data_IF_419208895461
#
_entry.id   IF_419208895461
#
_cell.length_a   1.000
_cell.length_b   1.000
_cell.length_c   1.000
_cell.angle_alpha   90.00
_cell.angle_beta   90.00
_cell.angle_gamma   90.00
#
_symmetry.space_group_name_H-M   'P 1'
#
loop_
_entity.id
_entity.type
_entity.pdbx_description
1 polymer ?
#
# COMPACT_ATOMS: atom_id res chain seq x y z
N UNK A 1 -30.35 -0.90 12.33
CA UNK A 1 -30.04 -1.98 11.12
C UNK A 1 -29.59 -0.41 10.22
N UNK A 2 -28.05 -1.02 9.74
CA UNK A 2 -27.30 0.12 8.86
C UNK A 2 -27.59 -0.81 8.05
N UNK A 3 -27.86 0.15 6.63
CA UNK A 3 -27.94 -0.35 5.36
C UNK A 3 -26.38 1.02 4.44
N UNK A 4 -25.68 -0.44 3.92
CA UNK A 4 -25.03 0.45 3.09
C UNK A 4 -26.08 0.89 1.52
N UNK A 5 -25.55 2.29 1.22
CA UNK A 5 -26.28 2.38 -0.14
C UNK A 5 -24.85 1.87 -1.54
N UNK A 6 -25.20 0.87 -1.94
CA UNK A 6 -24.13 0.80 -2.73
C UNK A 6 -24.40 1.55 -4.30
N UNK A 7 -23.34 3.10 -4.43
CA UNK A 7 -23.79 3.87 -5.73
C UNK A 7 -22.35 4.69 -5.49
N UNK A 8 -21.75 5.15 -4.76
CA UNK A 8 -20.38 5.94 -4.94
C UNK A 8 -19.19 5.11 -5.23
N UNK A 9 -18.52 5.47 -6.53
CA UNK A 9 -17.30 4.96 -6.86
C UNK A 9 -16.27 5.41 -5.79
N UNK A 10 -15.20 4.66 -5.53
CA UNK A 10 -13.79 5.10 -5.05
C UNK A 10 -13.31 6.15 -5.88
N UNK A 11 -12.52 6.98 -5.57
CA UNK A 11 -11.52 7.30 -5.63
C UNK A 11 -9.88 7.15 -5.49
N UNK A 12 -8.88 7.81 -6.04
CA UNK A 12 -7.62 7.11 -6.04
C UNK A 12 -7.23 8.48 -5.81
N UNK A 13 -6.31 8.69 -4.39
CA UNK A 13 -5.77 9.55 -3.92
C UNK A 13 -4.21 9.30 -3.03
N UNK A 14 -3.22 10.32 -3.01
CA UNK A 14 -1.82 9.91 -3.12
C UNK A 14 -1.88 10.88 -1.31
N UNK A 15 -0.97 9.75 -0.87
CA UNK A 15 -0.54 10.04 0.43
C UNK A 15 0.86 10.44 0.14
N UNK A 16 1.73 11.88 0.21
CA UNK A 16 2.51 12.00 -0.13
C UNK A 16 3.20 12.17 1.51
N UNK A 17 2.72 12.32 2.46
CA UNK A 17 3.64 12.48 3.86
C UNK A 17 3.71 10.86 4.42
N UNK A 18 3.12 9.34 3.83
CA UNK A 18 3.70 8.29 3.56
C UNK A 18 4.83 8.06 3.70
N UNK A 19 5.68 9.02 2.74
CA UNK A 19 7.18 8.37 1.94
C UNK A 19 7.87 9.50 2.43
N UNK A 20 8.54 9.75 3.32
CA UNK A 20 9.72 10.93 3.75
C UNK A 20 10.51 10.65 2.92
N UNK A 21 10.96 10.00 2.90
CA UNK A 21 12.62 9.67 1.71
C UNK A 21 12.17 9.90 0.00
N UNK A 22 10.95 9.85 -0.46
CA UNK A 22 10.56 9.90 -2.01
C UNK A 22 11.08 11.02 -2.75
N UNK A 23 12.19 11.34 -3.98
CA UNK A 23 12.18 12.83 -4.33
C UNK A 23 10.58 13.35 -4.40
N UNK A 24 10.35 14.89 -3.82
CA UNK A 24 9.34 15.52 -3.95
C UNK A 24 8.32 15.24 -5.13
N UNK A 25 9.12 15.35 -6.22
CA UNK A 25 8.52 14.84 -7.98
C UNK A 25 7.81 13.62 -7.82
N UNK A 26 8.41 12.92 -6.97
CA UNK A 26 7.27 11.45 -7.01
C UNK A 26 6.41 10.94 -6.14
N UNK A 27 6.54 12.08 -4.76
CA UNK A 27 5.74 11.96 -3.95
C UNK A 27 4.04 11.23 -4.21
N UNK A 28 3.56 11.77 -5.47
CA UNK A 28 2.04 12.37 -5.45
C UNK A 28 1.88 10.56 -6.29
N UNK A 29 3.32 9.65 -7.14
CA UNK A 29 2.91 8.92 -8.22
C UNK A 29 2.06 7.79 -7.07
N UNK A 30 2.24 7.37 -6.19
CA UNK A 30 1.33 6.30 -5.63
C UNK A 30 0.18 6.81 -4.92
N UNK A 31 -0.86 5.96 -5.40
CA UNK A 31 -2.33 6.52 -4.48
C UNK A 31 -2.93 5.19 -4.40
N UNK A 32 -3.69 5.48 -3.36
CA UNK A 32 -4.47 3.98 -2.85
C UNK A 32 -6.21 4.93 -3.04
N UNK A 33 -6.64 3.42 -3.41
CA UNK A 33 -8.33 3.68 -3.22
C UNK A 33 -9.21 3.81 -2.14
N UNK A 34 -9.54 4.87 -1.97
CA UNK A 34 -10.74 5.53 -1.08
C UNK A 34 -11.97 4.66 -1.25
N UNK A 35 -12.77 4.51 -0.46
CA UNK A 35 -14.32 4.20 -0.96
C UNK A 35 -14.85 4.89 0.11
N UNK A 36 -16.39 5.70 -0.30
CA UNK A 36 -16.66 6.32 0.51
C UNK A 36 -18.27 5.58 0.85
N UNK A 37 -18.79 5.57 1.66
CA UNK A 37 -19.26 4.91 2.44
C UNK A 37 -20.77 5.84 3.37
N UNK A 38 -21.93 5.68 2.75
CA UNK A 38 -23.16 6.37 3.60
C UNK A 38 -23.36 5.68 4.43
N UNK A 39 -23.25 5.70 5.85
CA UNK A 39 -23.99 5.07 6.73
C UNK A 39 -25.32 5.70 6.85
N UNK A 40 -26.31 4.88 7.16
CA UNK A 40 -27.40 5.65 7.51
C UNK A 40 -27.80 5.33 8.95
N UNK A 41 -27.41 5.69 9.99
CA UNK A 41 -28.09 5.09 11.04
C UNK A 41 -29.45 5.68 11.79
N UNK A 42 -30.37 5.04 11.55
CA UNK A 42 -31.79 5.00 12.07
C UNK A 42 -32.32 5.16 13.79
N UNK A 43 -32.22 5.96 14.55
CA UNK A 43 -32.38 5.98 15.99
C UNK A 43 -34.03 6.82 16.26
N UNK A 44 -34.81 6.17 17.16
CA UNK A 44 -36.01 7.26 17.65
C UNK A 44 -36.80 8.14 16.54
N UNK A 45 -37.03 7.76 15.44
CA UNK A 45 -37.56 8.21 14.51
C UNK A 45 -36.50 9.78 13.78
N UNK A 46 -35.19 10.06 14.49
CA UNK A 46 -34.31 10.52 13.39
C UNK A 46 -33.54 9.65 12.83
N UNK A 47 -33.19 10.32 11.54
CA UNK A 47 -32.32 9.13 10.07
C UNK A 47 -31.13 10.53 10.64
N UNK A 48 -29.82 9.66 10.61
CA UNK A 48 -28.74 10.04 11.01
C UNK A 48 -28.01 9.68 9.75
N UNK A 49 -27.03 10.46 9.02
CA UNK A 49 -25.99 9.97 7.97
C UNK A 49 -25.23 10.45 7.59
N UNK A 50 -24.05 9.38 8.23
CA UNK A 50 -22.56 9.67 8.48
C UNK A 50 -21.96 9.45 7.16
N UNK A 51 -21.06 10.24 6.41
CA UNK A 51 -20.26 9.44 5.89
C UNK A 51 -19.05 8.78 6.63
N UNK A 52 -18.30 7.51 6.40
CA UNK A 52 -17.50 6.92 6.54
C UNK A 52 -16.81 6.98 5.26
N UNK A 53 -15.39 6.33 5.40
CA UNK A 53 -14.35 6.66 4.10
C UNK A 53 -13.50 5.07 4.44
N UNK A 54 -13.61 4.14 3.50
CA UNK A 54 -13.06 2.70 3.78
C UNK A 54 -11.58 3.29 2.45
N UNK A 55 -10.32 3.00 3.55
CA UNK A 55 -8.97 2.65 2.77
C UNK A 55 -9.59 1.30 2.23
N UNK A 56 -8.87 1.11 1.18
CA UNK A 56 -9.13 0.00 0.16
C UNK A 56 -7.24 -0.43 0.15
N UNK A 57 -7.07 -0.99 1.03
CA UNK A 57 -5.29 -1.15 1.05
C UNK A 57 -4.98 -2.65 0.18
N UNK A 58 -6.03 -3.15 -0.49
CA UNK A 58 -5.37 -3.84 -1.62
C UNK A 58 -5.82 -3.96 -2.76
N UNK A 59 -5.78 -2.72 -2.90
CA UNK A 59 -5.74 -2.12 -4.92
C UNK A 59 -5.20 -0.65 -4.30
N UNK A 60 -3.68 -0.14 -5.25
CA UNK A 60 -3.20 0.56 -5.08
C UNK A 60 -2.89 0.94 -6.96
N UNK A 61 -2.55 2.45 -7.00
CA UNK A 61 -2.01 2.74 -8.36
C UNK A 61 -0.55 3.33 -8.59
N UNK A 62 0.29 3.25 -9.90
CA UNK A 62 1.18 3.70 -9.38
C UNK A 62 0.46 5.09 -10.54
N UNK A 63 0.73 6.49 -10.71
CA UNK A 63 0.45 7.66 -11.55
C UNK A 63 1.45 7.66 -12.53
N UNK A 64 1.89 7.43 -13.62
CA UNK A 64 2.72 7.69 -14.36
C UNK A 64 3.12 9.25 -14.88
N UNK A 65 1.36 9.73 -14.68
CA UNK A 65 1.91 11.11 -14.94
C UNK A 65 2.26 12.01 -14.41
N UNK A 66 2.15 11.88 -12.79
CA UNK A 66 2.92 12.41 -11.16
C UNK A 66 4.56 11.54 -11.34
N UNK A 67 4.57 11.36 -12.15
CA UNK A 67 6.23 10.65 -12.13
C UNK A 67 7.51 11.24 -12.60
N UNK A 68 7.96 11.89 -11.85
CA UNK A 68 8.87 12.81 -12.58
C UNK A 68 10.07 11.75 -13.35
N UNK A 69 10.75 11.77 -14.34
CA UNK A 69 11.75 10.55 -14.60
C UNK A 69 13.42 11.38 -14.48
N UNK A 70 13.46 12.38 -14.46
CA UNK A 70 14.56 13.13 -14.25
C UNK A 70 14.83 12.91 -12.79
N UNK A 71 13.95 12.88 -11.79
CA UNK A 71 14.36 12.41 -10.23
C UNK A 71 14.74 10.77 -10.32
N UNK A 72 15.10 9.83 -11.51
CA UNK A 72 15.38 8.77 -11.39
C UNK A 72 17.00 8.40 -11.07
N UNK A 73 17.24 8.36 -9.91
CA UNK A 73 18.53 7.69 -9.65
C UNK A 73 18.57 5.95 -9.72
N UNK A 74 19.53 6.11 -11.35
CA UNK A 74 19.91 4.66 -11.73
C UNK A 74 20.59 3.72 -10.32
N UNK A 75 21.69 4.15 -10.32
CA UNK A 75 22.90 3.53 -9.57
C UNK A 75 21.65 3.25 -7.89
N UNK A 76 21.00 4.56 -7.28
CA UNK A 76 19.83 3.32 -6.04
C UNK A 76 19.03 2.97 -6.71
N UNK A 77 18.26 2.63 -7.82
CA UNK A 77 17.61 2.00 -8.64
C UNK A 77 18.68 0.52 -8.89
N UNK A 78 19.41 0.37 -8.85
CA UNK A 78 20.48 -0.82 -9.18
C UNK A 78 20.66 -1.32 -7.48
N UNK A 79 20.57 -0.34 -6.42
CA UNK A 79 21.31 -0.88 -5.01
C UNK A 79 19.68 -1.58 -4.37
N UNK A 80 18.93 -1.30 -4.67
CA UNK A 80 17.36 -1.35 -4.93
C UNK A 80 17.21 -2.87 -4.81
N UNK A 81 17.53 -2.79 -6.40
CA UNK A 81 17.36 -4.56 -6.79
C UNK A 81 17.99 -5.90 -6.52
N UNK A 82 19.21 -4.66 -5.54
CA UNK A 82 20.22 -5.88 -4.81
C UNK A 82 19.57 -5.94 -3.49
N UNK A 83 18.74 -5.26 -2.75
CA UNK A 83 18.09 -4.97 -1.84
C UNK A 83 17.44 -6.38 -1.65
N UNK A 84 16.51 -6.30 -2.78
CA UNK A 84 15.46 -6.77 -2.70
C UNK A 84 15.37 -8.32 -3.08
N UNK A 85 16.90 -8.58 -4.12
CA UNK A 85 16.97 -9.59 -4.40
C UNK A 85 17.28 -10.91 -3.15
N UNK A 86 18.28 -9.64 -2.21
CA UNK A 86 18.59 -9.81 -0.74
C UNK A 86 17.25 -10.64 -0.08
N UNK A 87 16.10 -10.04 -0.24
CA UNK A 87 15.02 -9.71 0.87
C UNK A 87 14.38 -11.03 0.22
N UNK A 88 14.12 -11.04 -0.84
CA UNK A 88 13.81 -12.70 -1.56
C UNK A 88 14.43 -14.27 -1.08
N UNK A 89 15.77 -13.89 -1.02
CA UNK A 89 16.36 -14.76 -0.50
C UNK A 89 16.69 -15.43 1.15
N UNK A 90 16.78 -14.32 1.92
CA UNK A 90 16.62 -14.21 3.63
C UNK A 90 15.16 -14.24 4.14
N UNK A 91 13.87 -13.81 3.63
CA UNK A 91 12.57 -12.96 4.05
C UNK A 91 11.74 -13.86 4.10
N UNK A 92 11.63 -14.61 3.04
CA UNK A 92 10.51 -15.26 2.53
C UNK A 92 9.33 -15.63 3.20
N UNK A 93 9.56 -15.50 4.54
CA UNK A 93 8.56 -15.80 5.34
C UNK A 93 7.52 -14.64 5.59
N UNK A 94 8.39 -13.51 6.28
CA UNK A 94 7.91 -12.42 6.38
C UNK A 94 7.37 -11.75 4.99
N UNK A 95 8.00 -11.94 3.80
CA UNK A 95 7.23 -11.52 2.54
C UNK A 95 6.30 -12.13 2.23
N UNK A 96 5.62 -13.52 2.74
CA UNK A 96 4.53 -14.10 2.20
C UNK A 96 3.55 -14.07 3.33
N UNK A 97 4.00 -13.42 4.99
CA UNK A 97 2.82 -13.06 5.72
C UNK A 97 2.28 -11.96 5.17
N UNK A 98 3.21 -10.93 4.80
CA UNK A 98 2.22 -9.52 4.04
C UNK A 98 1.91 -9.64 2.69
N UNK A 99 2.44 -10.42 2.30
CA UNK A 99 1.34 -11.07 1.42
C UNK A 99 0.27 -11.45 1.32
N UNK A 100 -0.10 -12.24 2.51
CA UNK A 100 -1.82 -12.74 2.73
C UNK A 100 -2.57 -11.74 3.39
N UNK A 101 -1.81 -10.71 4.42
CA UNK A 101 -2.56 -9.94 4.34
C UNK A 101 -3.12 -8.72 3.80
N UNK A 102 -2.03 -8.55 2.55
CA UNK A 102 -2.31 -7.26 2.00
C UNK A 102 -3.29 -8.12 0.54
N UNK A 103 -3.12 -9.11 0.28
CA UNK A 103 -4.00 -9.77 -0.91
C UNK A 103 -5.63 -10.01 0.12
N UNK A 104 -5.50 -9.89 0.88
CA UNK A 104 -6.90 -10.73 1.70
C UNK A 104 -8.12 -9.46 1.65
N UNK A 105 -9.30 -9.19 1.40
CA UNK A 105 -10.13 -8.55 0.71
C UNK A 105 -10.64 -7.96 2.59
N UNK A 106 -10.52 -9.21 3.08
CA UNK A 106 -11.16 -9.23 4.92
C UNK A 106 -10.09 -9.18 5.63
N UNK A 107 -8.91 -8.70 5.49
CA UNK A 107 -7.69 -8.16 6.59
C UNK A 107 -8.00 -6.82 6.94
N UNK A 108 -7.83 -6.83 8.39
CA UNK A 108 -8.30 -6.24 9.14
C UNK A 108 -6.90 -4.94 9.39
N UNK A 109 -7.30 -3.58 9.75
CA UNK A 109 -6.62 -2.38 10.00
C UNK A 109 -5.12 -3.11 10.97
N UNK A 110 -5.71 -3.62 12.30
CA UNK A 110 -4.67 -4.60 12.74
C UNK A 110 -3.43 -5.27 12.47
N UNK A 111 -4.39 -6.28 11.82
CA UNK A 111 -3.44 -7.26 10.92
C UNK A 111 -2.33 -6.68 10.03
N UNK A 112 -2.83 -5.68 9.23
CA UNK A 112 -1.90 -4.96 8.19
C UNK A 112 -0.56 -4.29 9.38
N UNK A 113 -0.96 -3.60 10.33
CA UNK A 113 -0.37 -3.02 11.38
C UNK A 113 0.71 -3.71 11.82
N UNK A 114 0.17 -4.82 12.32
CA UNK A 114 1.50 -6.20 12.80
C UNK A 114 1.98 -6.69 11.42
N UNK A 115 1.63 -6.52 10.08
CA UNK A 115 2.40 -7.03 9.57
C UNK A 115 3.45 -6.31 9.04
N UNK A 116 3.16 -4.61 8.96
CA UNK A 116 3.65 -4.13 8.98
C UNK A 116 5.41 -3.67 10.11
N UNK A 117 4.80 -3.69 11.24
CA UNK A 117 5.92 -4.01 12.42
C UNK A 117 6.75 -5.40 12.14
N UNK A 118 6.31 -6.65 11.62
CA UNK A 118 7.26 -7.41 10.94
C UNK A 118 7.90 -7.40 10.25
N UNK A 119 7.44 -6.43 9.28
CA UNK A 119 8.80 -6.06 7.83
C UNK A 119 9.61 -5.31 8.96
N UNK A 120 9.16 -3.85 9.16
CA UNK A 120 10.29 -2.99 9.75
C UNK A 120 11.19 -4.17 10.32
N UNK A 121 10.68 -5.29 11.41
CA UNK A 121 11.43 -6.13 12.53
C UNK A 121 12.86 -7.05 11.63
N UNK A 122 12.31 -6.96 10.20
CA UNK A 122 13.28 -7.78 9.34
C UNK A 122 13.55 -6.70 8.37
N UNK A 123 13.83 -5.65 8.37
CA UNK A 123 14.59 -4.87 7.73
C UNK A 123 14.12 -4.54 6.33
N UNK A 124 12.57 -4.63 6.08
CA UNK A 124 12.07 -4.79 4.93
C UNK A 124 11.12 -3.09 5.46
N UNK A 125 10.92 -2.01 5.51
CA UNK A 125 11.17 -0.66 5.92
C UNK A 125 11.42 0.35 5.23
N UNK A 126 10.68 1.38 5.39
CA UNK A 126 11.22 2.38 3.85
C UNK A 126 12.99 2.58 4.61
N UNK A 127 12.96 3.28 5.89
CA UNK A 127 13.96 3.41 6.67
C UNK A 127 15.25 2.90 6.26
N UNK A 128 15.09 1.43 6.80
CA UNK A 128 15.99 0.76 6.66
C UNK A 128 16.73 0.38 4.98
N UNK A 129 15.82 0.52 3.83
CA UNK A 129 16.02 0.25 2.94
C UNK A 129 16.83 1.56 2.84
N UNK A 130 16.24 2.92 2.81
CA UNK A 130 17.31 4.52 2.54
C UNK A 130 18.68 4.10 3.62
N UNK A 131 18.44 3.74 5.14
CA UNK A 131 19.87 3.27 5.72
C UNK A 131 20.57 2.28 4.95
N UNK A 132 20.49 1.85 3.86
CA UNK A 132 21.13 1.08 2.90
C UNK A 132 21.27 1.20 1.91
N UNK A 133 21.17 2.62 1.20
CA UNK A 133 21.16 3.69 0.16
C UNK A 133 20.02 2.98 -0.81
N UNK A 134 19.31 2.27 -0.66
CA UNK A 134 17.84 2.15 -1.39
C UNK A 134 17.55 3.23 -1.57
N UNK A 135 16.54 3.22 -2.27
CA UNK A 135 15.04 4.16 -2.41
C UNK A 135 13.82 3.66 -2.13
N UNK A 136 12.68 3.99 -2.51
CA UNK A 136 11.37 3.38 -2.08
C UNK A 136 10.92 2.63 -3.70
N UNK A 137 11.79 2.37 -4.02
CA UNK A 137 11.43 1.26 -5.64
C UNK A 137 11.43 -0.04 -4.53
N UNK A 138 11.98 -0.48 -3.43
CA UNK A 138 12.23 -1.87 -3.37
C UNK A 138 10.92 -2.33 -3.00
N UNK A 139 9.80 -1.09 -1.86
CA UNK A 139 9.01 -1.05 -1.20
C UNK A 139 7.77 -1.22 -2.04
N UNK A 140 7.63 -0.34 -3.17
CA UNK A 140 6.65 -0.32 -4.32
C UNK A 140 6.68 -1.98 -5.18
N UNK A 141 8.11 -2.94 -5.54
CA UNK A 141 8.06 -4.24 -6.08
C UNK A 141 7.71 -4.95 -4.86
N UNK A 142 8.16 -4.90 -4.02
CA UNK A 142 7.72 -5.91 -3.09
C UNK A 142 6.00 -5.78 -2.82
N UNK A 143 5.22 -4.05 -2.75
CA UNK A 143 3.64 -4.07 -3.07
C UNK A 143 3.43 -4.61 -4.00
N UNK A 144 3.99 -4.63 -5.46
CA UNK A 144 3.94 -5.05 -6.42
C UNK A 144 3.58 -6.97 -6.77
N UNK A 145 4.80 -7.34 -6.49
CA UNK A 145 4.86 -8.68 -6.35
C UNK A 145 4.35 -9.34 -5.22
N UNK A 146 3.24 -8.57 -4.17
CA UNK A 146 2.72 -8.97 -3.16
C UNK A 146 0.88 -8.74 -3.75
N UNK A 147 1.14 -8.04 -4.56
CA UNK A 147 -0.43 -8.16 -5.42
C UNK A 147 -0.09 -9.00 -6.73
N UNK A 148 0.84 -9.24 -7.77
CA UNK A 148 0.56 -9.94 -8.68
C UNK A 148 1.31 -11.40 -8.69
N UNK A 149 1.65 -11.85 -7.30
CA UNK A 149 1.83 -13.18 -6.92
C UNK A 149 0.54 -14.22 -6.36
N UNK A 150 -0.39 -13.05 -6.40
CA UNK A 150 -1.63 -13.52 -6.32
C UNK A 150 -2.95 -14.11 -7.93
N UNK A 151 -1.98 -13.36 -9.08
CA UNK A 151 -2.68 -13.68 -9.83
C UNK A 151 -1.85 -14.71 -10.37
N UNK A 152 -1.41 -15.04 -9.78
CA UNK A 152 -0.12 -16.80 -10.80
C UNK A 152 -1.45 -18.26 -10.15
N UNK A 153 -1.56 -17.90 -9.25
CA UNK A 153 -2.23 -19.28 -8.23
C UNK A 153 -4.00 -19.05 -8.86
N UNK A 154 -4.03 -18.50 -10.08
CA UNK A 154 -5.47 -18.24 -10.64
C UNK A 154 -5.25 -18.87 -12.56
N UNK A 155 -4.33 -19.53 -12.86
CA UNK A 155 -3.83 -19.57 -13.79
C UNK A 155 -4.14 -21.62 -14.10
#
# INVERSE_FOLDING_TARGET
MSRGLDGIKGGFVSIPSAFEGVPEGSKHAFKLELVPKLIETRNLGKVDISTNVDVVTHRALIDFADFDVDDVDYDQLGRDCDLLKEAFKSRRKELNAAMKAVSNPGSTVEEIRKVAQMLDAAGLSERAFLENDGGIIPLLVIGAALLLSGLAQYQ
#
